data_IF_164079197003
#
_entry.id   IF_164079197003
#
_cell.length_a   1.000
_cell.length_b   1.000
_cell.length_c   1.000
_cell.angle_alpha   90.00
_cell.angle_beta   90.00
_cell.angle_gamma   90.00
#
_symmetry.space_group_name_H-M   'P 1'
#
loop_
_entity.id
_entity.type
_entity.pdbx_description
1 polymer ?
#
# COMPACT_ATOMS: atom_id res chain seq x y z
N UNK A 1 53.13 9.02 -3.06
CA UNK A 1 52.17 8.73 -4.05
C UNK A 1 51.15 7.73 -4.03
N UNK A 2 50.16 7.25 -3.27
CA UNK A 2 48.94 6.00 -3.62
C UNK A 2 48.00 6.53 -3.33
N UNK A 3 47.18 6.11 -4.53
CA UNK A 3 45.99 6.38 -4.49
C UNK A 3 44.75 5.34 -3.85
N UNK A 4 44.37 5.96 -3.33
CA UNK A 4 43.10 5.34 -2.45
C UNK A 4 42.50 4.35 -2.99
N UNK A 5 42.09 2.95 -2.50
CA UNK A 5 41.24 2.27 -3.02
C UNK A 5 39.68 2.79 -2.63
N UNK A 6 38.94 2.53 -3.89
CA UNK A 6 37.52 3.03 -3.70
C UNK A 6 36.91 1.94 -3.42
N UNK A 7 36.36 2.01 -2.04
CA UNK A 7 35.64 1.30 -1.10
C UNK A 7 33.95 1.55 -1.64
N UNK A 8 33.89 0.74 -3.00
CA UNK A 8 32.11 0.45 -3.57
C UNK A 8 31.40 -0.22 -2.39
N UNK A 9 30.79 0.78 -2.26
CA UNK A 9 29.57 0.00 -0.57
C UNK A 9 28.99 -0.87 -1.70
N UNK A 10 29.07 -1.78 -1.84
CA UNK A 10 27.99 -2.81 -2.36
C UNK A 10 26.33 -2.45 -1.64
N UNK A 11 25.71 -1.69 -2.76
CA UNK A 11 23.72 -1.65 -1.71
C UNK A 11 24.09 -2.84 -1.01
N UNK A 12 23.49 -2.39 0.66
CA UNK A 12 23.18 -3.28 1.89
C UNK A 12 21.52 -3.69 1.26
N UNK A 13 21.56 -5.17 0.07
CA UNK A 13 20.84 -5.48 -0.28
C UNK A 13 19.89 -6.48 1.05
N UNK A 14 19.34 -6.26 2.35
CA UNK A 14 18.40 -6.57 2.76
C UNK A 14 17.52 -7.22 1.90
N UNK A 15 16.96 -8.62 2.68
CA UNK A 15 15.58 -8.74 1.83
C UNK A 15 14.70 -8.56 2.13
N UNK A 16 13.52 -7.93 0.88
CA UNK A 16 12.34 -7.20 1.76
C UNK A 16 11.61 -8.07 2.69
N UNK A 17 11.80 -7.82 4.37
CA UNK A 17 10.61 -8.18 4.52
C UNK A 17 9.01 -8.21 4.64
N UNK A 18 8.42 -8.44 6.07
CA UNK A 18 7.06 -7.72 6.01
C UNK A 18 6.58 -6.57 6.99
N UNK A 19 7.84 -6.09 7.54
CA UNK A 19 7.52 -5.16 8.30
C UNK A 19 8.07 -3.74 7.37
N UNK A 20 8.70 -3.97 6.12
CA UNK A 20 9.19 -3.58 5.65
C UNK A 20 7.78 -3.08 4.13
N UNK A 21 7.48 -4.17 3.63
CA UNK A 21 6.53 -4.32 2.71
C UNK A 21 5.33 -3.33 3.01
N UNK A 22 4.58 -3.54 4.50
CA UNK A 22 3.99 -3.05 5.53
C UNK A 22 4.08 -1.49 5.76
N UNK A 23 5.22 -1.16 5.84
CA UNK A 23 5.52 0.03 5.76
C UNK A 23 5.37 0.88 4.34
N UNK A 24 5.56 0.47 3.73
CA UNK A 24 6.12 0.55 2.42
C UNK A 24 4.31 1.43 1.46
N UNK A 25 3.46 -0.01 1.77
CA UNK A 25 2.77 0.09 1.65
C UNK A 25 1.57 0.80 2.35
N UNK A 26 1.48 1.38 3.62
CA UNK A 26 1.09 2.38 4.66
C UNK A 26 1.42 3.72 3.81
N UNK A 27 2.75 3.97 3.19
CA UNK A 27 3.38 5.07 2.72
C UNK A 27 2.82 5.68 1.40
N UNK A 28 2.46 4.75 0.79
CA UNK A 28 1.86 4.91 -0.68
C UNK A 28 0.36 4.93 -0.20
N UNK A 29 -0.97 4.29 0.94
CA UNK A 29 -2.04 4.51 0.77
C UNK A 29 -1.96 5.71 1.46
N UNK A 30 -1.25 6.51 2.05
CA UNK A 30 -1.14 7.96 2.74
C UNK A 30 -1.23 9.05 1.53
N UNK A 31 -0.05 8.59 0.57
CA UNK A 31 0.81 9.05 -0.32
C UNK A 31 -0.44 9.61 -1.45
N UNK A 32 -1.79 8.45 -1.85
CA UNK A 32 -2.44 8.28 -2.77
C UNK A 32 -4.13 9.07 -1.99
N UNK A 33 -4.19 8.69 -1.04
CA UNK A 33 -4.89 9.75 -0.32
C UNK A 33 -4.56 11.34 -0.06
N UNK A 34 -3.70 11.70 0.33
CA UNK A 34 -2.88 12.83 -0.23
C UNK A 34 -2.93 13.60 -1.30
N UNK A 35 -2.82 12.72 -2.45
CA UNK A 35 -3.62 13.62 -3.87
C UNK A 35 -4.67 14.25 -4.11
N UNK A 36 -4.32 15.39 -5.08
CA UNK A 36 -5.77 16.12 -5.32
C UNK A 36 -6.85 15.55 -6.45
N UNK A 37 -7.93 16.12 -5.84
CA UNK A 37 -8.78 15.44 -6.43
C UNK A 37 -8.89 15.32 -8.05
N UNK A 38 -8.06 16.52 -8.77
CA UNK A 38 -7.88 17.11 -10.00
C UNK A 38 -6.29 17.25 -10.27
N UNK A 39 -5.82 16.85 -11.56
CA UNK A 39 -4.55 16.67 -12.37
C UNK A 39 -4.41 15.53 -12.54
N UNK A 40 -2.94 15.72 -13.52
CA UNK A 40 -2.32 14.81 -14.21
C UNK A 40 -2.22 13.64 -13.28
N UNK A 41 -3.04 12.34 -13.39
CA UNK A 41 -2.98 11.32 -12.60
C UNK A 41 -1.89 10.37 -13.12
N UNK A 42 -1.43 9.82 -11.86
CA UNK A 42 -0.51 8.88 -12.43
C UNK A 42 -1.10 7.55 -12.88
N UNK A 43 -0.72 6.34 -13.63
CA UNK A 43 -1.16 5.44 -14.44
C UNK A 43 -1.93 4.73 -13.67
N UNK A 44 -2.11 4.50 -11.79
CA UNK A 44 -2.52 3.96 -11.04
C UNK A 44 -4.11 4.27 -10.84
N UNK A 45 -4.42 5.29 -11.21
CA UNK A 45 -5.81 5.58 -10.94
C UNK A 45 -6.73 5.00 -11.95
N UNK A 46 -5.89 4.27 -12.76
CA UNK A 46 -6.42 2.90 -13.95
C UNK A 46 -6.23 2.03 -13.69
N UNK A 47 -5.40 1.36 -13.18
CA UNK A 47 -4.78 -0.04 -12.55
C UNK A 47 -5.05 -0.57 -11.52
N UNK A 48 -4.90 0.02 -10.00
CA UNK A 48 -5.05 -0.28 -9.04
C UNK A 48 -6.27 0.00 -8.25
N UNK A 49 -7.30 0.86 -8.91
CA UNK A 49 -8.17 1.74 -8.76
C UNK A 49 -9.62 0.33 -8.88
N UNK A 50 -9.57 -0.75 -9.51
CA UNK A 50 -10.91 -1.71 -9.16
C UNK A 50 -10.46 -2.04 -7.55
N UNK A 51 -10.31 -2.40 -7.00
CA UNK A 51 -10.06 -3.21 -5.88
C UNK A 51 -10.16 -1.80 -4.90
N UNK A 52 -9.47 -0.89 -5.12
CA UNK A 52 -9.84 0.48 -4.00
C UNK A 52 -11.12 1.04 -4.32
N UNK A 53 -11.58 1.43 -5.29
CA UNK A 53 -12.39 1.92 -5.56
C UNK A 53 -13.72 1.35 -5.15
N UNK A 54 -13.71 -0.34 -5.76
CA UNK A 54 -15.12 -0.69 -5.10
C UNK A 54 -14.74 -0.36 -3.15
N UNK A 55 -13.15 -0.91 -2.94
CA UNK A 55 -12.91 -0.66 -1.38
C UNK A 55 -13.47 1.22 -0.81
N UNK A 56 -13.96 2.09 -2.03
CA UNK A 56 -14.03 3.35 -1.47
C UNK A 56 -15.49 3.20 -2.00
N UNK A 57 -16.24 3.42 -3.31
CA UNK A 57 -17.43 3.48 -3.62
C UNK A 57 -18.27 2.07 -2.84
N UNK A 58 -18.12 1.45 -2.20
CA UNK A 58 -18.61 0.20 -1.49
C UNK A 58 -18.52 0.98 -0.11
N UNK A 59 -18.34 1.40 0.43
CA UNK A 59 -17.90 1.63 2.09
C UNK A 59 -18.56 3.20 2.57
N UNK A 60 -19.10 3.93 1.65
CA UNK A 60 -19.78 5.56 2.14
C UNK A 60 -18.62 6.36 2.41
N UNK A 61 -17.29 6.55 2.16
CA UNK A 61 -16.70 7.47 3.07
C UNK A 61 -16.66 8.85 2.55
N UNK A 62 -17.07 9.64 3.53
CA UNK A 62 -18.03 11.20 4.07
C UNK A 62 -17.03 11.75 5.09
N UNK A 63 -15.58 11.77 5.23
CA UNK A 63 -14.77 12.38 6.58
C UNK A 63 -14.16 13.79 5.60
N UNK A 64 -15.29 15.21 6.72
CA UNK A 64 -14.73 16.57 6.76
C UNK A 64 -13.21 17.06 6.47
N UNK A 65 -12.85 17.24 5.03
CA UNK A 65 -11.33 17.55 4.76
C UNK A 65 -11.34 18.65 5.49
N UNK A 66 -9.68 18.51 6.50
CA UNK A 66 -8.20 18.82 6.82
C UNK A 66 -8.06 18.25 5.29
N UNK A 67 -6.96 19.56 4.38
CA UNK A 67 -6.65 18.57 3.04
C UNK A 67 -4.79 18.57 3.46
N UNK A 68 -4.35 17.60 3.67
CA UNK A 68 -2.97 17.01 3.11
C UNK A 68 -2.69 17.97 2.71
N UNK A 69 -0.94 18.11 3.04
CA UNK A 69 0.18 18.86 1.80
C UNK A 69 -0.09 17.84 0.60
N UNK A 70 0.42 18.31 -0.58
CA UNK A 70 -0.04 18.00 -2.17
C UNK A 70 1.69 17.11 -1.80
N UNK A 71 1.78 15.96 -2.01
CA UNK A 71 3.04 15.18 -1.64
C UNK A 71 4.13 15.53 -3.06
N UNK A 72 5.10 15.27 -3.09
CA UNK A 72 6.55 15.55 -3.88
C UNK A 72 6.38 14.51 -5.12
N UNK A 73 6.65 15.02 -5.83
CA UNK A 73 7.13 13.74 -6.77
C UNK A 73 8.26 12.47 -7.26
N UNK A 74 8.77 12.26 -6.13
CA UNK A 74 9.56 11.34 -5.83
C UNK A 74 8.92 10.22 -4.79
N UNK A 75 7.91 11.00 -3.40
CA UNK A 75 6.70 10.36 -3.07
C UNK A 75 5.36 9.58 -3.86
N UNK A 76 5.07 10.31 -4.81
CA UNK A 76 4.74 9.78 -5.85
C UNK A 76 5.32 8.46 -6.61
N UNK A 77 6.76 8.53 -6.99
CA UNK A 77 7.11 7.41 -7.77
C UNK A 77 7.25 6.27 -7.12
N UNK A 78 7.06 6.24 -5.65
CA UNK A 78 7.61 6.05 -4.26
C UNK A 78 6.21 4.84 -4.41
N UNK A 79 5.25 5.45 -4.37
CA UNK A 79 3.99 5.53 -3.68
C UNK A 79 3.57 4.12 -5.62
N UNK A 80 3.50 4.46 -5.94
CA UNK A 80 3.61 4.00 -7.46
C UNK A 80 4.22 2.85 -7.39
N UNK A 81 5.30 2.48 -7.30
CA UNK A 81 6.24 1.64 -7.13
C UNK A 81 5.69 0.19 -5.89
N UNK A 82 5.60 0.88 -4.87
CA UNK A 82 5.03 0.23 -3.74
C UNK A 82 3.22 -0.39 -3.97
N UNK A 83 2.39 0.18 -4.86
CA UNK A 83 1.39 -0.09 -5.18
C UNK A 83 1.34 -1.24 -5.89
N UNK A 84 2.70 -1.27 -6.96
CA UNK A 84 2.17 -2.46 -8.24
C UNK A 84 2.50 -4.02 -7.55
N UNK A 85 2.96 -3.70 -6.29
CA UNK A 85 3.54 -5.21 -5.49
C UNK A 85 2.30 -5.60 -5.24
N UNK A 86 1.22 -5.02 -4.61
CA UNK A 86 -0.31 -5.98 -4.86
C UNK A 86 -0.59 -6.96 -5.89
N UNK A 87 -0.14 -6.59 -7.39
CA UNK A 87 -0.27 -7.29 -8.47
C UNK A 87 0.63 -8.94 -8.36
N UNK A 88 1.50 -8.55 -7.29
CA UNK A 88 2.55 -10.02 -6.86
C UNK A 88 1.28 -11.04 -6.22
N UNK A 89 0.51 -10.78 -6.00
CA UNK A 89 -0.32 -11.98 -5.02
C UNK A 89 -1.33 -12.39 -6.28
N UNK A 90 -0.91 -13.90 -6.49
CA UNK A 90 -1.92 -14.33 -7.89
C UNK A 90 -3.34 -13.60 -7.41
N UNK A 91 -3.89 -13.60 -9.14
CA UNK A 91 -5.47 -13.33 -9.74
C UNK A 91 -6.77 -13.83 -8.66
N UNK A 92 -6.39 -15.30 -8.75
CA UNK A 92 -6.99 -15.90 -8.05
C UNK A 92 -7.24 -16.03 -6.62
N UNK A 93 -6.69 -15.13 -5.78
CA UNK A 93 -6.55 -14.87 -4.60
C UNK A 93 -7.29 -13.26 -4.18
N UNK A 94 -8.40 -12.78 -5.13
CA UNK A 94 -8.90 -12.00 -5.08
C UNK A 94 -9.02 -11.61 -3.85
N UNK A 95 -9.61 -11.73 -2.97
CA UNK A 95 -9.71 -11.43 -1.44
C UNK A 95 -8.50 -11.14 -0.75
N UNK A 96 -7.91 -12.12 -1.00
CA UNK A 96 -6.33 -11.35 -0.12
C UNK A 96 -5.92 -9.93 -0.56
N UNK A 97 -5.92 -9.75 -2.18
CA UNK A 97 -5.75 -8.56 -3.07
C UNK A 97 -6.23 -7.38 -2.22
N UNK A 98 -7.56 -7.97 -2.31
CA UNK A 98 -8.37 -6.99 -1.76
C UNK A 98 -8.43 -6.43 0.12
N UNK A 99 -7.94 -7.15 0.62
CA UNK A 99 -7.71 -7.01 2.56
C UNK A 99 -6.16 -6.42 2.25
N UNK A 100 -5.15 -6.61 1.25
CA UNK A 100 -3.84 -5.44 1.40
C UNK A 100 -4.01 -4.51 0.92
N UNK A 101 -4.51 -4.60 -0.13
CA UNK A 101 -4.96 -2.94 -0.84
C UNK A 101 -6.06 -2.29 -0.09
N UNK A 102 -6.80 -2.63 1.01
CA UNK A 102 -7.67 -2.09 1.88
C UNK A 102 -6.50 -1.29 3.08
N UNK A 103 -6.27 -2.74 3.58
CA UNK A 103 -4.85 -2.45 4.92
C UNK A 103 -4.22 -1.45 4.20
N UNK A 104 -3.71 -1.09 3.18
CA UNK A 104 -2.47 0.04 3.22
C UNK A 104 -3.10 1.80 3.00
N UNK A 105 -4.35 1.34 2.90
CA UNK A 105 -5.26 2.83 3.17
C UNK A 105 -5.00 3.75 4.24
N UNK A 106 -3.97 4.50 4.77
CA UNK A 106 -3.99 5.08 5.76
C UNK A 106 -3.57 6.37 5.85
N UNK A 107 -5.00 7.35 6.58
CA UNK A 107 -5.22 8.36 6.74
C UNK A 107 -4.41 9.45 7.11
N UNK A 108 -3.49 9.84 6.00
CA UNK A 108 -1.96 10.87 6.11
C UNK A 108 -2.00 11.71 6.85
N UNK A 109 -2.98 12.30 8.24
CA UNK A 109 -3.11 13.05 9.17
C UNK A 109 -2.81 12.16 10.21
N UNK A 110 -4.02 11.27 10.52
CA UNK A 110 -4.28 10.81 11.82
C UNK A 110 -3.68 9.39 11.97
N UNK A 111 -2.92 9.21 10.81
CA UNK A 111 -1.82 7.61 10.80
C UNK A 111 -2.82 6.55 11.32
N UNK A 112 -4.24 6.59 10.85
CA UNK A 112 -5.21 5.36 11.11
C UNK A 112 -5.64 5.13 9.77
N UNK A 113 -5.88 3.80 9.84
CA UNK A 113 -6.24 2.91 8.64
C UNK A 113 -7.66 3.03 8.55
N UNK A 114 -7.97 3.51 7.44
CA UNK A 114 -9.42 3.61 6.91
C UNK A 114 -10.20 2.64 6.97
N UNK A 115 -10.01 1.16 7.06
CA UNK A 115 -10.07 -0.08 7.05
C UNK A 115 -9.88 -0.68 8.31
N UNK A 116 -10.30 -0.42 9.56
CA UNK A 116 -9.32 -1.00 10.87
C UNK A 116 -10.41 -2.94 10.80
N UNK A 117 -9.44 -3.73 10.93
CA UNK A 117 -9.43 -5.07 11.22
C UNK A 117 -11.43 -5.80 11.20
N UNK A 118 -11.52 -4.91 12.25
CA UNK A 118 -13.56 -5.13 12.55
C UNK A 118 -14.20 -4.95 11.07
N UNK A 119 -13.47 -4.01 10.74
CA UNK A 119 -14.93 -3.19 9.76
C UNK A 119 -14.52 -3.96 8.37
N UNK A 120 -13.32 -4.36 8.31
CA UNK A 120 -13.29 -5.51 7.05
C UNK A 120 -13.54 -6.82 7.36
N UNK A 121 -13.52 -7.44 8.64
CA UNK A 121 -14.61 -8.31 9.03
C UNK A 121 -16.20 -8.62 8.91
N UNK A 122 -16.66 -7.26 9.04
CA UNK A 122 -17.89 -7.17 8.62
C UNK A 122 -18.12 -7.48 7.39
N UNK A 123 -17.38 -6.35 6.60
CA UNK A 123 -17.80 -5.99 4.90
C UNK A 123 -17.36 -7.68 4.36
N UNK A 124 -16.53 -8.68 4.70
CA UNK A 124 -16.12 -9.75 4.36
C UNK A 124 -17.10 -11.04 4.84
N UNK A 125 -17.51 -10.95 5.75
CA UNK A 125 -18.69 -11.70 6.56
C UNK A 125 -17.14 -12.89 7.11
N UNK A 126 -16.46 -12.39 7.80
CA UNK A 126 -15.27 -13.63 8.07
C UNK A 126 -15.00 -12.66 9.54
N UNK A 127 -14.36 -13.53 10.56
CA UNK A 127 -13.72 -13.59 11.78
C UNK A 127 -12.41 -12.13 11.41
N UNK A 128 -12.35 -11.23 12.24
CA UNK A 128 -11.04 -10.50 11.78
C UNK A 128 -9.83 -11.04 12.56
N UNK A 129 -9.23 -12.03 13.17
CA UNK A 129 -8.50 -13.16 13.10
C UNK A 129 -8.16 -13.50 11.59
N UNK A 130 -9.26 -14.09 11.37
CA UNK A 130 -9.43 -14.67 9.75
C UNK A 130 -8.25 -13.96 8.65
N UNK A 131 -9.48 -12.22 8.74
CA UNK A 131 -8.47 -11.48 8.26
C UNK A 131 -7.29 -10.89 8.25
N UNK A 132 -6.82 -10.90 9.38
CA UNK A 132 -5.26 -10.97 9.65
C UNK A 132 -4.54 -11.36 9.17
N UNK A 133 -4.73 -13.38 9.35
CA UNK A 133 -3.87 -14.08 8.86
C UNK A 133 -3.89 -13.78 6.99
N UNK A 134 -5.67 -13.79 6.91
CA UNK A 134 -4.84 -13.55 5.44
C UNK A 134 -4.49 -12.47 4.76
N UNK A 135 -4.44 -11.07 5.62
CA UNK A 135 -3.41 -9.99 5.60
C UNK A 135 -2.08 -10.64 5.33
N UNK A 136 -1.49 -11.30 6.42
CA UNK A 136 -0.30 -11.77 6.72
C UNK A 136 0.09 -12.97 5.48
N UNK A 137 -0.64 -13.65 5.10
CA UNK A 137 -0.25 -14.56 3.87
C UNK A 137 -0.02 -13.18 2.32
N UNK A 138 -0.76 -12.78 2.58
CA UNK A 138 -0.68 -11.50 1.39
C UNK A 138 0.36 -10.80 1.26
N UNK A 139 0.69 -10.32 2.25
CA UNK A 139 2.53 -9.80 2.43
C UNK A 139 3.28 -10.84 2.40
N UNK A 140 3.33 -11.88 2.83
CA UNK A 140 4.23 -12.97 2.45
C UNK A 140 4.75 -13.68 1.47
N UNK A 141 3.41 -13.27 0.62
CA UNK A 141 3.60 -13.62 -1.00
C UNK A 141 3.79 -12.65 -1.46
N UNK A 142 3.79 -11.24 -1.05
CA UNK A 142 4.54 -10.29 -2.15
C UNK A 142 6.09 -10.17 -1.60
N UNK A 143 6.36 -10.22 -0.22
CA UNK A 143 8.24 -10.39 0.52
C UNK A 143 8.95 -11.85 -0.29
N UNK A 144 7.67 -12.82 -0.83
CA UNK A 144 8.36 -13.79 -1.58
C UNK A 144 8.89 -13.65 -2.81
N UNK A 145 8.31 -12.83 -3.42
CA UNK A 145 8.39 -12.17 -4.92
C UNK A 145 9.30 -11.13 -4.91
N UNK A 146 9.67 -10.42 -4.12
CA UNK A 146 10.55 -9.26 -4.10
C UNK A 146 11.88 -9.93 -4.01
N UNK A 147 13.09 -9.41 -5.06
CA UNK A 147 14.50 -9.83 -4.80
C UNK A 147 15.26 -9.45 -3.64
#
# INVERSE_FOLDING_TARGET
>A
MNVSICDNATPDHRPADADYVIARLEEAGATLLALPATGYSPRLRTSSLEIVRTAVESYGWTEKRIRPPVPSAERITRMDEAMAWIQLIPLDKYVIRRIVGARSLVHPISDRHLFPWRRLAAALGADHKAIQRWHAQGIGMIVAALP
#
